data_IF_492690585196
#
_entry.id   IF_492690585196
#
_cell.length_a   1.000
_cell.length_b   1.000
_cell.length_c   1.000
_cell.angle_alpha   90.00
_cell.angle_beta   90.00
_cell.angle_gamma   90.00
#
_symmetry.space_group_name_H-M   'P 1'
#
loop_
_entity.id
_entity.type
_entity.pdbx_description
1 polymer ?
#
# COMPACT_ATOMS: atom_id res chain seq x y z
N UNK A 1 -10.45 -5.83 -2.16
CA UNK A 1 -9.68 -4.69 -1.88
C UNK A 1 -8.88 -4.16 -2.79
N UNK A 2 -7.92 -4.58 -3.39
CA UNK A 2 -7.09 -4.11 -4.27
C UNK A 2 -7.55 -3.28 -6.06
N UNK A 3 -8.69 -4.14 -6.54
CA UNK A 3 -9.41 -3.83 -7.65
C UNK A 3 -9.95 -2.71 -7.26
N UNK A 4 -10.51 -1.97 -5.87
CA UNK A 4 -11.86 -1.20 -6.14
C UNK A 4 -10.57 0.32 -6.00
N UNK A 5 -9.21 0.15 -5.47
CA UNK A 5 -8.40 1.43 -5.38
C UNK A 5 -7.99 1.79 -7.00
N UNK A 6 -7.70 1.10 -7.23
CA UNK A 6 -7.57 0.79 -9.26
C UNK A 6 -8.86 1.10 -9.96
N UNK A 7 -10.01 1.32 -9.27
CA UNK A 7 -11.09 2.03 -9.83
C UNK A 7 -10.87 3.51 -9.30
N UNK A 8 -10.88 3.63 -8.49
CA UNK A 8 -10.58 4.76 -7.53
C UNK A 8 -9.63 5.77 -8.41
N UNK A 9 -8.34 5.06 -8.75
CA UNK A 9 -7.31 5.94 -9.38
C UNK A 9 -8.16 6.31 -10.82
N UNK A 10 -8.71 5.14 -11.32
CA UNK A 10 -9.34 5.04 -12.63
C UNK A 10 -10.12 6.64 -12.38
N UNK A 11 -10.86 6.97 -11.53
CA UNK A 11 -11.81 8.37 -11.71
C UNK A 11 -10.89 9.05 -11.05
N UNK A 12 -9.41 9.32 -10.41
CA UNK A 12 -8.29 10.45 -10.12
C UNK A 12 -8.00 10.96 -11.67
N UNK A 13 -7.66 9.81 -12.41
CA UNK A 13 -7.14 9.56 -13.85
C UNK A 13 -7.83 10.94 -14.56
N UNK A 14 -8.92 10.43 -14.93
CA UNK A 14 -10.21 10.91 -15.27
C UNK A 14 -10.67 12.40 -15.27
N UNK A 15 -10.31 12.87 -14.31
CA UNK A 15 -10.95 14.37 -13.14
C UNK A 15 -9.75 14.99 -13.44
N UNK A 16 -8.33 14.69 -12.99
CA UNK A 16 -7.05 14.91 -12.94
C UNK A 16 -5.75 15.47 -13.97
N UNK A 17 -6.10 14.15 -14.61
CA UNK A 17 -4.77 13.50 -15.47
C UNK A 17 -3.56 13.25 -14.81
N UNK A 18 -3.98 13.13 -13.50
CA UNK A 18 -2.62 12.44 -12.68
C UNK A 18 -3.28 10.99 -12.56
N UNK A 19 -2.22 10.53 -12.63
CA UNK A 19 -1.37 9.10 -12.12
C UNK A 19 -1.70 8.94 -10.68
N UNK A 20 -1.80 7.35 -9.63
CA UNK A 20 -1.59 7.30 -8.58
C UNK A 20 -0.61 6.26 -8.14
N UNK A 21 0.31 6.64 -8.00
CA UNK A 21 1.25 5.73 -7.10
C UNK A 21 1.30 5.47 -5.50
N UNK A 22 1.75 3.70 -5.53
CA UNK A 22 1.36 3.43 -4.79
C UNK A 22 3.10 3.12 -4.29
N UNK A 23 3.21 3.62 -2.96
CA UNK A 23 4.84 3.35 -2.31
C UNK A 23 4.83 2.16 -1.72
N UNK A 24 5.63 0.68 -2.34
CA UNK A 24 5.84 -0.29 -1.54
C UNK A 24 6.96 -0.56 -1.10
N UNK A 25 7.35 -1.54 -0.21
CA UNK A 25 8.88 -2.08 0.24
C UNK A 25 9.09 -3.35 -0.40
N UNK A 26 10.12 -3.80 -0.55
CA UNK A 26 10.12 -5.16 -1.49
C UNK A 26 9.87 -6.23 -0.92
N UNK A 27 8.78 -6.71 -0.31
CA UNK A 27 8.27 -7.84 0.35
C UNK A 27 8.07 -8.36 -0.90
N UNK A 28 7.82 -10.03 -0.73
CA UNK A 28 7.67 -10.50 -2.53
C UNK A 28 6.18 -11.18 -2.31
N UNK A 29 5.38 -10.74 -1.76
CA UNK A 29 3.90 -10.94 -2.15
C UNK A 29 3.59 -9.58 -2.96
N UNK A 30 4.01 -8.24 -2.87
CA UNK A 30 3.75 -7.50 -3.60
C UNK A 30 4.46 -7.48 -5.45
N UNK A 31 5.21 -8.55 -5.65
CA UNK A 31 6.02 -9.39 -6.58
C UNK A 31 5.32 -10.53 -6.99
N UNK A 32 4.13 -11.01 -6.54
CA UNK A 32 3.67 -12.49 -6.94
C UNK A 32 3.26 -11.88 -8.81
N UNK A 33 2.60 -13.64 -8.94
CA UNK A 33 2.29 -13.78 -9.82
C UNK A 33 0.99 -13.22 -10.41
N UNK A 34 -0.04 -13.16 -9.11
CA UNK A 34 -1.11 -12.74 -9.14
C UNK A 34 -1.06 -10.58 -9.78
N UNK A 35 -0.34 -10.11 -8.82
CA UNK A 35 0.12 -8.96 -9.38
C UNK A 35 0.10 -8.96 -10.26
N UNK A 36 1.41 -9.30 -10.68
CA UNK A 36 2.25 -9.68 -12.39
C UNK A 36 1.12 -9.42 -13.39
N UNK A 37 0.02 -10.48 -12.95
CA UNK A 37 -1.34 -10.56 -14.28
C UNK A 37 -1.86 -9.24 -14.27
N UNK A 38 -2.25 -8.87 -13.18
CA UNK A 38 -3.12 -7.94 -13.23
C UNK A 38 -2.53 -6.33 -13.24
N UNK A 39 -1.15 -6.05 -13.30
CA UNK A 39 -0.05 -4.81 -13.77
C UNK A 39 -0.74 -4.17 -14.56
N UNK A 40 -0.31 -4.64 -16.05
CA UNK A 40 -0.74 -3.99 -16.86
C UNK A 40 -2.62 -3.49 -17.18
N UNK A 41 -3.45 -4.25 -16.79
CA UNK A 41 -5.00 -3.28 -16.35
C UNK A 41 -4.57 -2.74 -15.21
N UNK A 42 -3.97 -2.63 -14.31
CA UNK A 42 -4.15 -1.61 -13.57
C UNK A 42 -3.08 -0.26 -13.83
N UNK A 43 -1.83 0.03 -14.98
CA UNK A 43 -1.15 0.74 -15.15
C UNK A 43 -2.80 1.36 -15.88
N UNK A 44 -3.05 1.00 -17.16
CA UNK A 44 -4.17 1.60 -18.29
C UNK A 44 -5.12 2.45 -17.39
N UNK A 45 -5.56 1.97 -16.11
CA UNK A 45 -6.10 2.88 -14.94
C UNK A 45 -5.62 3.77 -14.60
N UNK A 46 -3.82 4.26 -14.52
CA UNK A 46 -3.17 5.49 -13.98
C UNK A 46 -3.16 5.12 -12.63
N UNK A 47 -2.95 3.65 -12.11
CA UNK A 47 -2.26 2.82 -10.97
C UNK A 47 -1.45 2.41 -10.91
N UNK A 48 -0.06 2.99 -10.79
CA UNK A 48 1.41 1.99 -10.38
C UNK A 48 1.69 1.91 -9.09
N UNK A 49 3.02 0.90 -9.12
CA UNK A 49 3.95 0.52 -7.96
C UNK A 49 5.14 1.02 -8.29
N UNK A 50 5.55 1.51 -7.21
CA UNK A 50 6.86 2.43 -6.93
C UNK A 50 7.38 1.06 -5.78
N UNK A 51 8.77 0.99 -6.06
CA UNK A 51 9.71 0.05 -4.88
C UNK A 51 10.28 1.01 -4.41
N UNK A 52 10.64 1.39 -3.23
CA UNK A 52 11.64 1.97 -1.96
C UNK A 52 12.88 0.96 -2.40
N UNK A 53 14.30 1.22 -1.99
CA UNK A 53 15.66 0.84 -2.01
C UNK A 53 15.06 -0.56 -1.10
N UNK A 54 15.74 -1.66 -1.33
CA UNK A 54 15.70 -2.41 -0.25
C UNK A 54 16.12 -1.90 1.02
N UNK A 55 15.64 -2.92 2.37
CA UNK A 55 16.06 -2.59 3.86
C UNK A 55 15.61 -0.74 4.09
N UNK A 56 14.91 0.14 3.42
CA UNK A 56 14.89 0.97 3.75
C UNK A 56 13.52 1.99 4.41
N UNK A 57 13.61 1.17 5.80
CA UNK A 57 12.42 1.80 6.50
C UNK A 57 11.73 3.31 6.48
N UNK A 58 12.94 3.75 6.41
CA UNK A 58 12.75 4.90 6.55
C UNK A 58 12.41 5.57 5.14
N UNK A 59 12.05 4.98 4.37
CA UNK A 59 11.80 5.96 3.23
C UNK A 59 9.88 5.00 3.01
N UNK A 60 9.45 4.81 3.99
CA UNK A 60 8.43 4.30 3.94
C UNK A 60 7.57 5.42 4.78
N UNK A 61 6.70 5.85 4.84
CA UNK A 61 6.04 7.22 5.57
C UNK A 61 5.30 6.26 6.08
N UNK A 62 4.61 4.97 6.13
CA UNK A 62 3.78 4.23 6.94
C UNK A 62 4.77 3.90 8.27
N UNK A 63 5.81 3.61 8.35
CA UNK A 63 6.56 3.81 9.71
C UNK A 63 6.42 4.86 10.57
N UNK A 64 6.36 6.20 10.70
CA UNK A 64 5.79 7.22 11.21
C UNK A 64 4.62 6.78 11.78
N UNK A 65 3.61 6.68 11.15
CA UNK A 65 2.23 6.30 11.70
C UNK A 65 2.16 4.97 12.51
N UNK A 66 2.81 4.41 12.91
CA UNK A 66 2.97 2.91 12.82
C UNK A 66 3.64 3.61 14.49
N UNK A 67 5.05 3.84 14.43
CA UNK A 67 5.64 4.34 15.84
C UNK A 67 4.46 5.31 16.56
N UNK A 68 3.47 6.03 16.00
CA UNK A 68 3.05 7.25 16.57
C UNK A 68 1.77 6.62 17.29
N UNK A 69 1.30 5.48 16.22
CA UNK A 69 0.23 4.39 17.08
C UNK A 69 0.86 3.84 17.83
N UNK A 70 1.50 2.89 17.42
CA UNK A 70 2.40 2.15 19.33
C UNK A 70 2.54 3.19 20.10
N UNK A 71 3.44 3.97 20.19
CA UNK A 71 3.85 4.72 21.33
C UNK A 71 2.69 5.00 22.38
N UNK A 72 1.65 5.91 21.59
CA UNK A 72 0.27 6.45 21.70
C UNK A 72 -0.98 6.06 21.99
N UNK A 73 -1.36 5.71 21.14
CA UNK A 73 -2.67 5.35 20.38
C UNK A 73 -2.85 3.70 21.32
N UNK A 74 -1.65 2.96 21.34
CA UNK A 74 -1.90 1.03 21.74
C UNK A 74 -1.44 0.72 22.64
N UNK A 75 -0.68 2.14 23.41
CA UNK A 75 0.36 2.28 24.57
C UNK A 75 -0.23 1.86 25.69
N UNK A 76 -0.14 0.28 26.36
CA UNK A 76 -0.89 -0.31 27.61
C UNK A 76 -1.90 -0.64 27.38
N UNK A 77 -2.44 -0.98 25.95
CA UNK A 77 -3.65 -2.08 26.10
C UNK A 77 -3.13 -3.18 25.91
N UNK A 78 -3.87 -4.32 26.39
CA UNK A 78 -3.92 -5.36 26.25
C UNK A 78 -5.17 -5.95 25.57
N UNK A 79 -4.70 -6.90 24.63
CA UNK A 79 -5.83 -7.42 24.00
C UNK A 79 -5.78 -9.09 24.06
N UNK A 80 -7.23 -9.23 24.04
CA UNK A 80 -7.36 -11.03 24.45
C UNK A 80 -6.85 -11.41 22.67
N UNK A 81 -6.46 -12.47 22.96
CA UNK A 81 -6.06 -13.29 22.39
C UNK A 81 -7.61 -13.80 21.50
N UNK A 82 -7.49 -14.07 20.00
CA UNK A 82 -8.91 -14.57 19.40
C UNK A 82 -8.27 -15.92 19.63
N UNK A 83 -8.15 -16.79 20.32
CA UNK A 83 -8.04 -17.88 20.39
C UNK A 83 -8.78 -18.96 21.08
N UNK A 84 -10.03 -19.30 20.27
CA UNK A 84 -11.51 -20.43 20.63
C UNK A 84 -11.25 -21.34 19.59
#
# INVERSE_FOLDING_TARGET
>A
MINWQAEKAAEILKKTVKITVIVCDNYSVHKSKEVKKNLERWRKKGWEFFFISALSPELNLIETEWEELKTYELSGRMFEDEDD
#
